data_IF_882857124165
#
_entry.id   IF_882857124165
#
_cell.length_a   1.000
_cell.length_b   1.000
_cell.length_c   1.000
_cell.angle_alpha   90.00
_cell.angle_beta   90.00
_cell.angle_gamma   90.00
#
_symmetry.space_group_name_H-M   'P 1'
#
loop_
_entity.id
_entity.type
_entity.pdbx_description
1 polymer ?
#
# COMPACT_ATOMS: atom_id res chain seq x y z
N UNK A 1 3.61 -54.00 31.27
CA UNK A 1 2.25 -53.70 30.34
C UNK A 1 2.37 -52.02 30.25
N UNK A 2 3.44 -51.44 29.53
CA UNK A 2 3.53 -49.76 29.86
C UNK A 2 4.46 -49.44 28.63
N UNK A 3 3.61 -49.02 27.64
CA UNK A 3 4.65 -48.26 26.36
C UNK A 3 3.41 -47.56 25.65
N UNK A 4 2.27 -47.39 25.27
CA UNK A 4 1.57 -47.42 24.34
C UNK A 4 1.05 -45.73 24.20
N UNK A 5 1.00 -45.28 25.61
CA UNK A 5 0.55 -43.69 25.81
C UNK A 5 1.51 -42.59 25.94
N UNK A 6 3.20 -42.86 26.03
CA UNK A 6 4.45 -42.18 25.59
C UNK A 6 4.44 -42.09 24.15
N UNK A 7 3.87 -42.80 23.22
CA UNK A 7 4.25 -43.07 21.69
C UNK A 7 3.59 -41.75 21.10
N UNK A 8 2.40 -41.18 21.74
CA UNK A 8 0.98 -41.02 20.83
C UNK A 8 0.90 -39.10 21.71
N UNK A 9 1.72 -39.09 22.90
CA UNK A 9 1.98 -38.00 23.60
C UNK A 9 3.55 -36.72 22.72
N UNK A 10 4.07 -38.15 22.30
CA UNK A 10 5.57 -37.25 21.69
C UNK A 10 4.71 -37.19 20.08
N UNK A 11 3.88 -38.03 19.36
CA UNK A 11 4.13 -37.69 18.03
C UNK A 11 2.59 -36.10 17.79
N UNK A 12 2.22 -36.30 18.77
CA UNK A 12 0.61 -35.29 19.22
C UNK A 12 2.45 -33.93 19.11
N UNK A 13 2.81 -33.58 20.38
CA UNK A 13 3.79 -32.82 20.34
C UNK A 13 5.07 -32.37 19.29
N UNK A 14 4.96 -33.84 18.72
CA UNK A 14 5.54 -33.33 17.21
C UNK A 14 4.96 -32.78 16.31
N UNK A 15 3.51 -33.10 16.12
CA UNK A 15 2.61 -32.43 14.87
C UNK A 15 2.33 -31.09 15.65
N UNK A 16 2.02 -30.57 16.85
CA UNK A 16 2.44 -29.46 17.09
C UNK A 16 3.57 -28.28 16.54
N UNK A 17 4.86 -28.76 17.10
CA UNK A 17 5.87 -28.74 16.85
C UNK A 17 6.10 -28.16 14.98
N UNK A 18 5.74 -28.72 14.49
CA UNK A 18 5.21 -28.74 12.94
C UNK A 18 4.72 -27.80 12.88
N UNK A 19 3.17 -28.13 13.61
CA UNK A 19 2.32 -26.63 13.06
C UNK A 19 2.66 -25.11 13.60
N UNK A 20 3.86 -24.84 14.40
CA UNK A 20 4.10 -23.71 14.90
C UNK A 20 5.43 -23.53 13.78
N UNK A 21 5.99 -24.49 13.03
CA UNK A 21 7.12 -24.24 12.16
C UNK A 21 6.82 -23.71 10.76
N UNK A 22 5.47 -22.86 10.65
CA UNK A 22 5.47 -22.49 9.39
C UNK A 22 5.55 -20.68 9.66
N UNK A 23 6.98 -21.18 8.83
CA UNK A 23 7.60 -19.75 8.40
C UNK A 23 6.60 -19.19 7.29
N UNK A 24 5.74 -18.31 7.41
CA UNK A 24 5.29 -17.78 6.26
C UNK A 24 6.19 -16.46 6.25
N UNK A 25 7.11 -16.59 4.92
CA UNK A 25 8.13 -15.48 4.95
C UNK A 25 7.84 -14.35 4.89
N UNK A 26 8.34 -13.10 4.96
CA UNK A 26 7.98 -11.90 5.67
C UNK A 26 8.52 -11.31 3.78
N UNK A 27 7.58 -10.90 3.51
CA UNK A 27 8.22 -10.25 1.99
C UNK A 27 8.92 -9.29 1.98
N UNK A 28 9.64 -8.92 1.71
CA UNK A 28 10.65 -7.96 1.74
C UNK A 28 10.22 -7.29 0.46
N UNK A 29 10.54 -5.90 0.33
CA UNK A 29 10.19 -5.34 -1.20
C UNK A 29 11.50 -5.68 -2.09
N UNK A 30 11.14 -5.61 -3.41
CA UNK A 30 12.45 -6.16 -4.54
C UNK A 30 12.50 -4.20 -4.87
N UNK A 31 13.78 -4.34 -4.92
CA UNK A 31 14.23 -2.72 -5.90
C UNK A 31 14.12 -2.83 -7.16
N UNK A 32 13.20 -2.11 -7.76
CA UNK A 32 13.10 -1.79 -9.50
C UNK A 32 14.51 -1.25 -9.97
N UNK A 33 14.93 -1.89 -10.59
CA UNK A 33 16.03 -1.61 -11.64
C UNK A 33 15.50 -0.67 -12.37
N UNK A 34 15.75 0.71 -12.66
CA UNK A 34 15.80 1.54 -13.86
C UNK A 34 16.23 1.66 -15.44
N UNK A 35 15.75 1.54 -15.94
CA UNK A 35 16.27 1.29 -17.57
C UNK A 35 17.14 2.06 -17.99
N UNK A 36 18.64 1.93 -18.19
CA UNK A 36 19.77 3.13 -17.81
C UNK A 36 19.76 3.68 -20.22
N UNK A 37 19.44 3.07 -20.94
CA UNK A 37 19.02 3.48 -22.02
C UNK A 37 18.34 4.93 -22.37
N UNK A 38 19.15 5.80 -22.53
CA UNK A 38 18.46 7.40 -22.89
C UNK A 38 17.92 7.13 -23.78
N UNK A 39 16.53 7.66 -24.11
CA UNK A 39 16.28 8.17 -25.59
C UNK A 39 15.73 9.30 -25.64
N UNK A 40 15.70 9.97 -26.60
CA UNK A 40 14.90 11.02 -27.04
C UNK A 40 12.89 10.62 -26.50
N UNK A 41 12.63 11.84 -25.93
CA UNK A 41 11.23 11.84 -25.96
C UNK A 41 10.71 11.60 -27.41
N UNK A 42 9.79 10.90 -27.71
CA UNK A 42 9.15 10.66 -29.03
C UNK A 42 7.77 11.06 -29.23
N UNK A 43 6.80 10.70 -29.81
CA UNK A 43 5.12 11.32 -30.24
C UNK A 43 4.25 9.87 -29.13
N UNK A 44 5.16 8.74 -29.41
CA UNK A 44 4.32 7.44 -29.02
C UNK A 44 5.22 7.10 -27.45
N UNK A 45 6.75 8.14 -26.92
CA UNK A 45 6.13 8.13 -25.12
C UNK A 45 5.52 8.33 -24.83
N UNK A 46 5.25 10.06 -25.52
CA UNK A 46 4.38 11.09 -24.59
C UNK A 46 2.79 10.31 -24.71
N UNK A 47 2.25 9.47 -25.64
CA UNK A 47 1.01 8.78 -25.67
C UNK A 47 1.32 7.79 -24.38
N UNK A 48 2.17 6.85 -24.78
CA UNK A 48 1.93 5.54 -23.40
C UNK A 48 2.46 6.64 -22.13
N UNK A 49 2.74 7.64 -21.67
CA UNK A 49 2.83 8.27 -20.62
C UNK A 49 1.29 9.09 -19.95
N UNK A 50 1.20 8.97 -21.30
CA UNK A 50 -0.77 9.76 -21.42
C UNK A 50 -1.08 8.86 -20.51
N UNK A 51 -1.35 7.24 -21.49
CA UNK A 51 -1.95 6.12 -21.07
C UNK A 51 -2.17 6.10 -19.46
N UNK A 52 -0.80 5.60 -19.06
CA UNK A 52 -0.20 5.27 -17.72
C UNK A 52 -0.40 6.28 -16.72
N UNK A 53 -0.60 7.62 -17.06
CA UNK A 53 -0.89 8.60 -15.65
C UNK A 53 -2.69 8.53 -15.53
N UNK A 54 -3.73 7.84 -16.52
CA UNK A 54 -4.94 8.37 -16.38
C UNK A 54 -5.22 6.43 -16.33
N UNK A 55 -4.84 6.03 -15.73
CA UNK A 55 -4.42 4.53 -16.03
C UNK A 55 -6.11 3.98 -15.34
N UNK A 56 -6.71 3.18 -16.11
CA UNK A 56 -8.43 2.65 -15.89
C UNK A 56 -9.32 4.00 -14.88
N UNK A 57 -9.50 5.27 -15.31
CA UNK A 57 -10.17 5.86 -14.80
C UNK A 57 -11.55 5.59 -14.26
N UNK A 58 -12.10 4.70 -15.47
CA UNK A 58 -13.45 4.42 -14.83
C UNK A 58 -13.54 3.01 -13.40
N UNK A 59 -12.73 3.17 -12.76
CA UNK A 59 -12.49 2.23 -11.58
C UNK A 59 -12.14 3.21 -10.60
N UNK A 60 -13.20 3.28 -10.02
CA UNK A 60 -13.75 4.82 -8.54
C UNK A 60 -13.71 4.25 -7.27
N UNK A 61 -13.67 2.61 -7.41
CA UNK A 61 -13.71 2.20 -5.89
C UNK A 61 -12.92 0.73 -5.94
N UNK A 62 -12.33 0.23 -4.93
CA UNK A 62 -12.09 -1.11 -4.30
C UNK A 62 -12.66 -1.13 -3.40
N UNK A 63 -13.16 -2.95 -3.15
CA UNK A 63 -13.43 -3.39 -1.70
C UNK A 63 -12.70 -4.73 -1.72
N UNK A 64 -11.94 -5.20 -1.08
CA UNK A 64 -11.41 -6.31 -0.86
C UNK A 64 -10.26 -6.65 0.12
N UNK A 65 -9.84 -7.91 0.48
CA UNK A 65 -9.25 -8.53 1.25
C UNK A 65 -8.06 -8.37 0.84
N UNK A 66 -6.80 -8.04 1.72
CA UNK A 66 -5.52 -8.31 1.56
C UNK A 66 -4.64 -8.89 2.69
N UNK A 67 -3.79 -9.07 2.55
CA UNK A 67 -2.54 -9.25 3.38
C UNK A 67 -1.56 -8.23 3.59
N UNK A 68 -0.91 -7.75 4.46
CA UNK A 68 -0.14 -6.11 4.46
C UNK A 68 0.78 -6.80 5.43
N UNK A 69 2.02 -6.63 4.81
CA UNK A 69 3.23 -6.42 5.69
C UNK A 69 3.74 -5.38 5.78
N UNK A 70 4.15 -5.02 7.26
CA UNK A 70 4.79 -3.50 7.76
C UNK A 70 6.29 -4.20 7.98
N UNK A 71 7.07 -3.65 7.35
CA UNK A 71 8.99 -3.35 8.09
C UNK A 71 9.04 -1.78 8.94
N UNK A 72 9.42 -2.27 9.83
CA UNK A 72 10.07 -0.61 10.29
C UNK A 72 11.66 -1.44 10.35
N UNK A 73 12.54 -0.48 10.98
CA UNK A 73 13.97 -0.70 11.79
C UNK A 73 13.48 -1.49 13.28
N UNK A 74 12.88 -1.10 13.72
CA UNK A 74 12.07 -1.71 15.11
C UNK A 74 11.21 -3.59 14.51
N UNK A 75 10.45 -3.08 13.65
CA UNK A 75 9.39 -3.95 13.94
C UNK A 75 9.21 -4.29 12.50
N UNK A 76 8.45 -6.05 12.71
CA UNK A 76 7.75 -6.69 11.29
C UNK A 76 6.88 -7.40 12.16
N UNK A 77 5.73 -6.69 10.76
CA UNK A 77 4.46 -7.33 10.95
C UNK A 77 3.51 -7.65 10.05
N UNK A 78 2.76 -8.67 9.90
CA UNK A 78 1.96 -9.45 8.97
C UNK A 78 0.66 -9.23 9.97
N UNK A 79 -0.84 -8.50 8.79
CA UNK A 79 -1.79 -8.22 9.69
C UNK A 79 -2.60 -9.13 7.89
N UNK A 80 -3.68 -9.13 8.05
CA UNK A 80 -4.96 -9.50 7.28
C UNK A 80 -5.57 -8.15 7.65
N UNK A 81 -6.12 -7.50 6.21
CA UNK A 81 -6.95 -6.27 6.05
C UNK A 81 -8.11 -6.23 5.20
N UNK A 82 -9.52 -6.14 5.67
CA UNK A 82 -10.24 -5.90 4.59
C UNK A 82 -10.42 -4.29 4.35
N UNK A 83 -9.57 -3.67 2.97
CA UNK A 83 -9.63 -2.68 2.59
C UNK A 83 -10.54 -2.22 1.54
N UNK A 84 -11.02 -0.73 1.86
CA UNK A 84 -12.31 -0.09 1.24
C UNK A 84 -11.53 0.85 0.57
N UNK A 85 -11.85 1.57 -0.42
CA UNK A 85 -11.25 2.68 -0.87
C UNK A 85 -11.99 3.45 -2.08
N UNK A 86 -12.79 4.40 -2.02
CA UNK A 86 -12.95 5.77 -2.61
C UNK A 86 -11.88 6.03 -4.04
N UNK A 87 -11.29 6.03 -4.89
CA UNK A 87 -10.51 6.99 -5.57
C UNK A 87 -10.66 8.13 -5.48
N UNK A 88 -10.08 9.21 -4.71
CA UNK A 88 -9.98 10.88 -4.82
C UNK A 88 -10.54 11.19 -3.51
N UNK A 89 -11.06 9.86 -2.80
CA UNK A 89 -11.80 10.26 -1.36
C UNK A 89 -11.28 9.46 -0.38
N UNK A 90 -12.47 8.72 0.34
CA UNK A 90 -12.13 8.16 1.24
C UNK A 90 -11.40 7.06 1.34
N UNK A 91 -10.95 6.40 2.08
CA UNK A 91 -10.25 4.77 2.62
C UNK A 91 -10.48 4.49 3.62
N UNK A 92 -10.60 2.99 4.14
CA UNK A 92 -11.04 2.38 5.28
C UNK A 92 -10.36 0.98 5.32
N UNK A 93 -9.85 0.71 6.03
CA UNK A 93 -8.90 -0.95 7.04
C UNK A 93 -9.36 -0.99 8.15
N UNK A 94 -10.46 -2.36 7.83
CA UNK A 94 -10.41 -3.00 9.03
C UNK A 94 -9.16 -4.40 9.08
N UNK A 95 -8.51 -3.83 10.08
CA UNK A 95 -7.43 -5.02 10.69
C UNK A 95 -7.37 -6.01 11.41
N UNK A 96 -7.32 -7.25 10.85
CA UNK A 96 -7.60 -8.52 11.70
C UNK A 96 -6.14 -8.90 12.19
N UNK A 97 -6.33 -9.65 13.48
CA UNK A 97 -4.91 -10.45 13.89
C UNK A 97 -5.25 -11.95 13.67
N UNK A 98 -3.80 -12.25 12.89
CA UNK A 98 -4.29 -14.32 13.25
C UNK A 98 -4.76 -14.51 11.97
N UNK A 99 -5.19 -15.59 12.12
CA UNK A 99 -6.23 -16.92 11.76
C UNK A 99 -7.53 -16.75 11.62
N UNK A 100 -7.66 -16.66 13.18
CA UNK A 100 -8.62 -15.84 13.97
C UNK A 100 -9.79 -15.09 12.97
N UNK A 101 -9.15 -14.39 12.40
CA UNK A 101 -9.98 -13.11 11.88
C UNK A 101 -10.66 -12.10 12.54
N UNK A 102 -10.10 -12.00 14.09
CA UNK A 102 -10.44 -11.14 14.91
C UNK A 102 -9.78 -9.61 14.77
N UNK A 103 -11.03 -8.76 14.94
CA UNK A 103 -10.59 -7.17 14.15
C UNK A 103 -9.87 -6.59 15.48
N UNK A 104 -8.40 -6.28 15.04
CA UNK A 104 -7.90 -5.46 16.13
C UNK A 104 -7.92 -3.78 15.84
N UNK A 105 -7.98 -3.19 14.87
CA UNK A 105 -8.02 -1.89 14.70
C UNK A 105 -9.25 -1.75 13.20
N UNK A 106 -9.65 -0.44 13.09
CA UNK A 106 -10.69 0.09 12.48
C UNK A 106 -10.04 1.20 11.94
N UNK A 107 -9.16 1.24 10.75
CA UNK A 107 -8.66 2.74 10.18
C UNK A 107 -9.60 3.50 9.21
N UNK A 108 -9.60 4.65 9.51
CA UNK A 108 -10.70 5.42 8.20
C UNK A 108 -9.42 6.32 7.85
N UNK A 109 -9.03 6.88 7.07
CA UNK A 109 -8.41 7.72 6.00
C UNK A 109 -9.17 8.79 4.67
N UNK A 110 -9.82 9.95 5.86
CA UNK A 110 -10.86 10.81 4.69
C UNK A 110 -9.55 11.62 4.26
N UNK A 111 -10.78 12.41 3.99
CA UNK A 111 -10.18 13.83 2.67
C UNK A 111 -9.08 14.99 4.18
N UNK A 112 -9.70 14.75 5.43
CA UNK A 112 -9.17 16.41 5.90
C UNK A 112 -8.91 15.45 7.46
N UNK A 113 -9.33 14.34 7.46
CA UNK A 113 -9.07 13.38 9.06
C UNK A 113 -8.60 12.39 8.94
N UNK A 114 -8.10 11.63 9.82
CA UNK A 114 -7.89 9.93 9.76
C UNK A 114 -8.27 9.52 11.43
N UNK A 115 -8.69 8.64 11.44
CA UNK A 115 -9.44 8.31 12.49
C UNK A 115 -9.08 6.66 12.91
N UNK A 116 -8.88 6.44 14.03
CA UNK A 116 -8.60 5.12 14.40
C UNK A 116 -8.90 4.54 15.64
N UNK A 117 -10.04 3.39 15.65
CA UNK A 117 -9.97 2.78 16.33
C UNK A 117 -9.57 1.39 17.14
N UNK A 118 -8.62 1.44 18.04
CA UNK A 118 -8.23 0.35 18.84
C UNK A 118 -9.15 -0.67 19.85
N UNK A 119 -9.24 -1.60 18.62
CA UNK A 119 -10.18 -2.14 19.70
C UNK A 119 -10.40 -3.07 20.63
N UNK A 120 -8.53 -3.21 20.81
CA UNK A 120 -8.50 -4.27 21.95
C UNK A 120 -8.50 -3.23 23.03
N UNK A 121 -8.09 -1.87 23.14
CA UNK A 121 -7.79 -1.00 24.03
C UNK A 121 -9.49 -0.40 24.45
N UNK A 122 -10.19 -0.24 23.47
CA UNK A 122 -10.93 0.70 22.93
C UNK A 122 -10.67 1.95 22.87
N UNK A 123 -10.04 2.50 22.95
CA UNK A 123 -9.54 4.07 21.85
C UNK A 123 -9.53 4.61 20.74
N UNK A 124 -10.25 5.50 20.85
CA UNK A 124 -10.49 6.02 19.49
C UNK A 124 -9.32 7.25 19.04
N UNK A 125 -8.94 7.52 17.85
CA UNK A 125 -7.87 8.55 17.85
C UNK A 125 -8.38 9.14 16.90
N UNK A 126 -8.34 10.49 16.99
CA UNK A 126 -8.52 11.06 16.01
C UNK A 126 -7.64 12.49 15.58
N UNK A 127 -7.97 13.21 14.24
CA UNK A 127 -6.60 13.83 13.95
C UNK A 127 -7.03 14.27 12.26
N UNK A 128 -6.15 15.37 12.11
CA UNK A 128 -5.83 15.67 10.67
C UNK A 128 -4.96 14.61 9.90
N UNK A 129 -5.61 14.84 8.27
CA UNK A 129 -4.89 14.18 7.68
C UNK A 129 -4.25 14.52 6.77
N UNK A 130 -2.54 14.22 7.55
CA UNK A 130 -1.13 15.21 7.49
C UNK A 130 -0.32 13.44 7.44
N UNK A 131 1.05 14.20 7.05
CA UNK A 131 1.89 12.94 6.67
C UNK A 131 2.39 12.70 8.39
N UNK A 132 2.53 13.42 9.23
CA UNK A 132 2.69 13.07 10.60
C UNK A 132 2.04 11.88 11.58
N UNK A 133 0.40 11.99 10.95
CA UNK A 133 -0.28 11.39 11.56
C UNK A 133 -0.48 10.22 11.11
N UNK A 134 -0.39 10.12 9.63
CA UNK A 134 -0.40 8.78 9.01
C UNK A 134 0.86 8.14 9.03
N UNK A 135 2.05 8.39 9.50
CA UNK A 135 3.25 8.04 10.06
C UNK A 135 2.69 6.97 11.47
N UNK A 136 2.41 7.91 12.55
CA UNK A 136 2.07 7.31 13.36
C UNK A 136 0.84 6.08 13.26
N UNK A 137 0.12 6.25 12.47
CA UNK A 137 -0.76 4.60 12.52
C UNK A 137 -0.78 3.76 11.48
N UNK A 138 0.59 4.22 11.04
CA UNK A 138 0.62 3.41 9.50
C UNK A 138 2.28 2.82 9.30
N UNK A 139 3.32 3.67 10.09
CA UNK A 139 4.40 3.23 10.84
C UNK A 139 5.38 3.93 9.60
N UNK A 140 4.32 4.84 8.60
CA UNK A 140 5.37 4.97 7.32
C UNK A 140 4.75 6.57 6.97
N UNK A 141 5.97 6.93 6.93
CA UNK A 141 5.64 8.59 6.88
C UNK A 141 5.56 9.22 4.78
N UNK A 142 4.29 8.85 4.77
CA UNK A 142 3.47 9.40 3.57
C UNK A 142 2.72 10.38 3.05
N UNK A 143 2.53 11.21 1.97
CA UNK A 143 1.19 12.01 1.39
C UNK A 143 0.12 10.84 1.79
N UNK A 144 -1.32 11.43 1.73
CA UNK A 144 -2.75 10.64 2.20
C UNK A 144 -2.52 10.41 0.76
N UNK A 145 -2.24 10.95 -0.65
CA UNK A 145 -2.69 10.63 -1.87
C UNK A 145 -1.94 9.43 -2.36
N UNK A 146 -0.85 9.05 -1.67
CA UNK A 146 0.19 8.24 -1.87
C UNK A 146 -0.34 6.65 -1.39
N UNK A 147 -1.02 6.94 -0.30
CA UNK A 147 -1.49 5.86 0.78
C UNK A 147 -2.73 5.39 -0.01
N UNK A 148 -3.61 6.22 -0.02
CA UNK A 148 -5.13 6.05 -1.03
C UNK A 148 -4.99 5.39 -2.40
N UNK A 149 -4.22 6.36 -2.96
CA UNK A 149 -4.03 5.75 -4.65
C UNK A 149 -2.83 4.19 -4.16
N UNK A 150 -1.85 3.64 -3.95
CA UNK A 150 -1.13 2.31 -3.24
C UNK A 150 -2.44 1.29 -2.66
N UNK A 151 -3.09 2.05 -1.96
CA UNK A 151 -4.24 0.98 -1.52
C UNK A 151 -4.98 0.62 -3.24
N UNK A 152 -5.62 1.41 -3.72
CA UNK A 152 -6.51 1.08 -4.76
C UNK A 152 -5.70 0.23 -5.90
N UNK A 153 -4.21 0.31 -5.92
CA UNK A 153 -3.36 0.28 -6.91
C UNK A 153 -3.07 0.87 -8.32
N UNK A 154 -4.47 1.61 -8.84
CA UNK A 154 -3.86 2.68 -9.69
C UNK A 154 -4.18 4.06 -9.00
N UNK A 155 -2.89 4.48 -9.50
CA UNK A 155 -1.70 6.24 -8.90
C UNK A 155 -2.42 6.95 -10.12
N UNK A 156 -2.92 7.88 -9.83
CA UNK A 156 -3.57 9.61 -10.42
C UNK A 156 -1.53 10.10 -10.66
N UNK A 157 -1.38 10.41 -11.51
CA UNK A 157 -0.39 11.33 -12.48
C UNK A 157 -0.79 12.19 -12.46
N UNK A 158 -1.35 13.23 -11.76
CA UNK A 158 -1.34 14.74 -12.70
C UNK A 158 -0.73 15.31 -13.57
N UNK A 159 0.72 15.53 -13.35
CA UNK A 159 1.72 16.27 -14.42
C UNK A 159 1.04 15.50 -15.81
N UNK A 160 1.05 16.69 -16.51
CA UNK A 160 1.10 16.47 -17.92
C UNK A 160 2.46 15.55 -18.54
N UNK A 161 2.11 15.39 -19.97
CA UNK A 161 3.21 14.72 -20.71
C UNK A 161 4.49 16.10 -20.80
N UNK A 162 3.70 17.17 -20.81
CA UNK A 162 4.95 18.58 -21.23
C UNK A 162 5.72 18.97 -19.81
N UNK A 163 5.73 18.41 -18.75
CA UNK A 163 6.27 18.15 -17.62
C UNK A 163 7.71 16.66 -17.43
N UNK A 164 7.67 16.44 -19.23
CA UNK A 164 8.65 15.29 -18.86
C UNK A 164 10.21 15.58 -19.01
N UNK A 165 10.97 15.51 -18.68
CA UNK A 165 12.18 16.06 -18.56
C UNK A 165 13.28 14.92 -18.91
N UNK A 166 13.07 14.02 -18.94
CA UNK A 166 14.07 12.87 -19.93
C UNK A 166 13.31 11.47 -19.55
N UNK A 167 13.38 10.45 -20.57
CA UNK A 167 13.10 9.04 -20.68
C UNK A 167 14.14 8.41 -21.14
N UNK A 168 14.07 7.03 -20.28
CA UNK A 168 14.84 6.13 -20.46
C UNK A 168 14.60 4.72 -20.94
N UNK A 169 14.81 4.33 -21.84
CA UNK A 169 14.68 2.77 -21.97
C UNK A 169 15.26 1.94 -21.80
N UNK A 170 14.77 0.45 -21.47
CA UNK A 170 15.51 -0.85 -21.73
C UNK A 170 14.62 -1.95 -21.17
N UNK A 171 14.89 -3.35 -21.81
CA UNK A 171 14.25 -4.47 -21.62
C UNK A 171 12.42 -4.24 -21.23
N UNK A 172 11.85 -3.74 -22.55
CA UNK A 172 10.57 -3.76 -22.31
C UNK A 172 9.71 -2.46 -21.43
N UNK A 173 10.89 -1.63 -20.62
CA UNK A 173 10.13 -0.77 -20.02
C UNK A 173 11.05 0.98 -20.34
N UNK A 174 9.97 1.82 -19.96
CA UNK A 174 9.86 3.06 -20.52
C UNK A 174 10.07 3.47 -18.81
N UNK A 175 11.17 4.57 -18.33
CA UNK A 175 11.48 5.46 -17.22
C UNK A 175 10.66 6.89 -17.93
N UNK A 176 10.07 7.30 -17.21
CA UNK A 176 9.87 9.00 -17.46
C UNK A 176 9.97 9.32 -16.75
N UNK A 177 11.63 10.39 -16.25
CA UNK A 177 11.61 11.56 -15.27
C UNK A 177 10.78 13.04 -15.62
N UNK A 178 9.85 13.35 -14.63
CA UNK A 178 8.36 14.46 -14.87
C UNK A 178 8.75 15.05 -13.90
N UNK A 179 8.94 16.55 -13.94
CA UNK A 179 8.77 17.59 -12.80
C UNK A 179 7.75 17.55 -12.64
N UNK A 180 7.44 17.97 -10.94
CA UNK A 180 6.45 17.88 -9.86
C UNK A 180 6.86 18.71 -9.19
N UNK A 181 5.80 19.98 -8.57
CA UNK A 181 5.79 21.19 -7.26
C UNK A 181 6.45 20.70 -6.36
N UNK A 182 7.08 19.61 -6.41
CA UNK A 182 7.57 19.61 -4.64
C UNK A 182 9.00 18.92 -5.19
N UNK A 183 9.50 18.42 -6.35
CA UNK A 183 10.57 18.10 -6.55
C UNK A 183 10.29 17.35 -8.46
N UNK A 184 10.73 15.83 -8.17
CA UNK A 184 10.84 15.45 -9.14
C UNK A 184 9.86 13.99 -8.96
N UNK A 185 9.43 13.05 -9.71
CA UNK A 185 8.36 11.85 -10.47
C UNK A 185 9.74 10.84 -11.09
N UNK A 186 10.34 9.96 -10.63
CA UNK A 186 10.41 8.36 -11.89
C UNK A 186 9.09 7.80 -12.16
N UNK A 187 8.30 7.70 -13.77
CA UNK A 187 7.02 7.07 -13.87
C UNK A 187 7.63 5.44 -14.64
N UNK A 188 7.77 4.54 -14.40
CA UNK A 188 8.56 3.41 -15.23
C UNK A 188 6.77 2.66 -15.27
N UNK A 189 6.89 2.16 -16.52
CA UNK A 189 6.09 1.75 -17.41
C UNK A 189 6.48 0.63 -18.42
N UNK A 190 5.45 -0.20 -18.71
CA UNK A 190 5.71 -1.20 -19.01
C UNK A 190 5.87 -0.82 -20.99
N UNK A 191 6.22 -1.05 -21.63
CA UNK A 191 5.78 -0.97 -23.16
C UNK A 191 4.71 -1.66 -23.69
N UNK A 192 4.83 -2.59 -23.16
CA UNK A 192 3.82 -3.64 -24.03
C UNK A 192 2.86 -3.34 -23.73
N UNK A 193 1.96 -3.80 -22.24
CA UNK A 193 0.98 -3.62 -21.86
C UNK A 193 0.37 -2.18 -21.10
N UNK A 194 1.34 -1.49 -21.45
CA UNK A 194 0.61 0.19 -20.86
C UNK A 194 0.54 0.30 -19.19
N UNK A 195 1.18 -0.79 -18.63
CA UNK A 195 0.92 -0.83 -17.08
C UNK A 195 1.89 0.40 -16.29
N UNK A 196 1.10 1.12 -15.30
CA UNK A 196 2.67 1.23 -14.31
C UNK A 196 3.20 0.45 -13.64
N UNK A 197 4.33 0.04 -13.57
CA UNK A 197 5.73 -1.22 -13.34
C UNK A 197 5.87 -0.74 -11.62
N UNK A 198 6.52 0.87 -11.97
CA UNK A 198 7.14 1.18 -10.41
C UNK A 198 6.45 3.21 -10.83
N UNK A 199 6.74 3.86 -9.84
CA UNK A 199 6.99 5.14 -9.57
C UNK A 199 7.60 5.56 -7.94
N UNK A 200 8.97 6.25 -8.47
CA UNK A 200 9.73 6.95 -7.57
C UNK A 200 9.15 8.62 -7.56
N UNK A 201 9.29 9.22 -6.20
CA UNK A 201 9.49 10.32 -5.50
C UNK A 201 10.30 10.70 -5.31
N UNK A 202 10.68 11.79 -5.50
CA UNK A 202 11.97 12.50 -5.41
C UNK A 202 11.90 14.36 -4.63
N UNK A 203 12.18 14.43 -4.04
CA UNK A 203 12.34 15.77 -3.13
C UNK A 203 12.87 16.98 -4.25
N UNK A 204 13.34 18.47 -3.77
CA UNK A 204 13.70 19.35 -4.45
C UNK A 204 15.19 18.86 -4.66
N UNK A 205 15.49 18.60 -3.61
CA UNK A 205 17.05 18.14 -3.68
C UNK A 205 17.29 17.07 -4.37
N UNK A 206 16.50 16.09 -4.90
CA UNK A 206 16.54 14.99 -5.79
C UNK A 206 16.94 13.58 -4.94
N UNK A 207 16.60 13.72 -3.40
CA UNK A 207 16.43 12.70 -2.89
C UNK A 207 15.61 11.67 -2.58
N UNK A 208 15.39 10.81 -2.96
CA UNK A 208 14.36 9.14 -2.96
C UNK A 208 13.18 9.44 -1.57
N UNK A 209 12.07 9.97 -1.76
CA UNK A 209 11.42 9.50 -0.42
C UNK A 209 10.55 9.03 0.00
N UNK A 210 10.33 8.03 -1.81
CA UNK A 210 9.22 6.72 -1.56
C UNK A 210 9.97 6.19 -2.77
N UNK A 211 9.21 5.14 -2.75
CA UNK A 211 9.15 4.04 -4.41
C UNK A 211 7.88 3.24 -4.06
N UNK A 212 7.61 3.00 -5.06
CA UNK A 212 5.94 1.73 -5.13
C UNK A 212 6.65 1.03 -5.99
N UNK A 213 5.70 0.02 -5.94
CA UNK A 213 5.98 -1.22 -7.25
C UNK A 213 5.02 -2.04 -7.32
N UNK A 214 4.41 -2.05 -8.38
CA UNK A 214 3.29 -3.00 -8.55
C UNK A 214 3.53 -3.93 -9.53
N UNK A 215 3.05 -5.37 -9.29
CA UNK A 215 3.02 -6.68 -9.68
C UNK A 215 2.33 -7.42 -9.77
N UNK A 216 1.80 -8.67 -10.21
CA UNK A 216 1.60 -9.57 -10.36
C UNK A 216 -0.33 -8.95 -11.09
N UNK A 217 0.02 -8.76 -11.87
CA UNK A 217 -1.54 -7.79 -12.95
C UNK A 217 -2.37 -9.18 -13.29
N UNK A 218 -3.12 -8.55 -12.94
CA UNK A 218 -4.21 -9.61 -13.44
C UNK A 218 -5.50 -8.69 -14.12
N UNK A 219 -6.09 -9.12 -15.64
CA UNK A 219 -7.05 -8.57 -15.99
C UNK A 219 -8.71 -8.69 -14.87
N UNK A 220 -8.83 -7.42 -15.36
CA UNK A 220 -10.39 -6.93 -14.44
C UNK A 220 -11.40 -6.63 -15.15
N UNK A 221 -12.70 -7.25 -15.85
CA UNK A 221 -13.82 -6.24 -16.48
C UNK A 221 -14.35 -5.53 -15.41
N UNK A 222 -14.86 -4.32 -15.60
CA UNK A 222 -15.41 -3.54 -14.86
C UNK A 222 -16.54 -2.38 -15.78
N UNK A 223 -17.81 -2.69 -16.00
CA UNK A 223 -18.47 -1.98 -16.62
C UNK A 223 -18.22 -2.19 -18.35
N UNK A 224 -18.01 -3.10 -18.54
CA UNK A 224 -17.80 -3.31 -19.39
C UNK A 224 -16.36 -3.12 -20.35
N UNK A 225 -15.73 -2.18 -19.66
CA UNK A 225 -14.09 -1.89 -19.73
C UNK A 225 -13.09 -2.96 -19.45
N UNK A 226 -11.96 -3.28 -19.53
CA UNK A 226 -10.98 -3.92 -19.29
C UNK A 226 -10.18 -3.19 -18.57
N UNK A 227 -9.01 -3.58 -17.82
CA UNK A 227 -7.74 -2.98 -17.15
C UNK A 227 -6.94 -3.93 -16.51
N UNK A 228 -5.85 -3.91 -16.43
CA UNK A 228 -5.17 -4.21 -15.84
C UNK A 228 -4.30 -3.94 -14.65
N UNK A 229 -4.94 -4.83 -13.73
CA UNK A 229 -4.47 -3.98 -11.85
C UNK A 229 -3.41 -4.82 -11.27
N UNK A 230 -2.45 -3.99 -10.59
CA UNK A 230 -1.62 -5.14 -10.05
C UNK A 230 -2.58 -5.58 -8.52
N UNK A 231 -1.96 -7.10 -8.41
CA UNK A 231 -2.64 -7.73 -7.13
C UNK A 231 -1.15 -7.42 -5.69
N UNK A 232 -0.14 -6.93 -6.48
CA UNK A 232 0.99 -6.78 -5.26
C UNK A 232 1.01 -5.69 -5.50
N UNK A 233 1.52 -4.46 -4.45
CA UNK A 233 2.26 -3.55 -4.10
C UNK A 233 2.73 -3.64 -3.09
N UNK A 234 4.41 -3.35 -3.49
CA UNK A 234 5.22 -3.19 -2.65
C UNK A 234 5.35 -1.54 -2.43
N UNK A 235 6.15 -1.35 -1.22
CA UNK A 235 6.16 0.33 -0.60
C UNK A 235 7.43 0.46 0.03
N UNK A 236 8.58 1.17 -0.63
CA UNK A 236 9.47 1.87 0.56
C UNK A 236 9.28 3.66 0.49
N UNK A 237 9.52 3.67 2.00
CA UNK A 237 9.73 5.10 2.33
C UNK A 237 10.76 5.03 2.97
N UNK A 238 11.52 6.39 2.47
CA UNK A 238 12.44 6.33 3.20
C UNK A 238 12.44 7.47 4.07
N UNK A 239 12.70 7.22 5.60
CA UNK A 239 12.64 7.91 6.68
C UNK A 239 13.70 8.77 7.06
N UNK A 240 13.40 9.73 7.80
CA UNK A 240 14.02 10.46 8.23
C UNK A 240 15.42 10.25 8.84
N UNK A 241 16.44 10.76 9.14
CA UNK A 241 17.70 10.03 9.92
C UNK A 241 17.97 9.51 11.25
N UNK A 242 17.84 8.32 11.32
CA UNK A 242 18.09 7.46 12.50
C UNK A 242 16.78 6.60 12.38
N UNK A 243 15.32 6.71 11.46
CA UNK A 243 14.48 5.97 11.43
C UNK A 243 14.36 5.04 10.43
N UNK A 244 15.60 5.28 9.14
CA UNK A 244 16.15 4.26 8.35
C UNK A 244 14.32 3.68 7.07
N UNK A 245 14.95 3.14 6.65
CA UNK A 245 13.97 2.60 5.53
C UNK A 245 12.62 1.82 6.13
N UNK A 246 11.49 2.26 5.38
CA UNK A 246 10.07 1.83 5.91
C UNK A 246 9.42 0.90 4.70
N UNK A 247 9.13 -0.40 4.96
CA UNK A 247 8.56 -1.37 3.83
C UNK A 247 7.18 -1.67 4.17
N UNK A 248 6.11 -1.08 2.96
CA UNK A 248 5.15 -1.64 3.33
C UNK A 248 4.03 -3.02 1.97
N UNK A 249 3.93 -3.75 2.42
CA UNK A 249 3.20 -4.68 1.48
C UNK A 249 2.20 -4.79 1.41
N UNK A 250 1.62 -4.63 0.22
CA UNK A 250 0.07 -4.76 0.20
C UNK A 250 -0.28 -6.05 -0.82
N UNK A 251 -0.67 -7.09 -0.75
CA UNK A 251 -1.14 -8.47 -1.60
C UNK A 251 -2.72 -8.84 -1.59
N UNK A 252 -3.43 -8.24 -2.56
CA UNK A 252 -5.13 -8.47 -2.60
C UNK A 252 -5.48 -10.44 -2.75
N UNK A 253 -5.53 -10.72 -1.86
CA UNK A 253 -6.59 -11.98 -2.03
C UNK A 253 -7.30 -11.93 -3.05
N UNK A 254 -8.44 -11.18 -2.98
CA UNK A 254 -9.49 -11.20 -3.48
C UNK A 254 -9.79 -9.38 -3.67
N UNK A 255 -10.45 -8.98 -4.55
CA UNK A 255 -11.03 -7.44 -4.75
C UNK A 255 -12.16 -7.07 -5.59
N UNK A 256 -13.33 -6.52 -5.57
CA UNK A 256 -14.32 -5.94 -6.39
C UNK A 256 -14.50 -5.11 -6.65
N UNK A 257 -14.30 -4.29 -7.90
CA UNK A 257 -14.53 -2.54 -7.82
C UNK A 257 -15.71 -2.00 -8.33
N UNK A 258 -15.77 -1.00 -8.20
CA UNK A 258 -16.69 -0.14 -8.40
C UNK A 258 -18.31 -0.25 -7.90
N UNK A 259 -17.83 -1.11 -6.78
CA UNK A 259 -19.07 -1.57 -5.42
C UNK A 259 -19.23 -0.35 -4.49
N UNK A 260 -20.73 -0.82 -4.82
CA UNK A 260 -21.20 0.87 -4.20
C UNK A 260 -21.16 0.76 -2.44
N UNK A 261 -20.23 1.24 -2.28
CA UNK A 261 -19.90 1.63 -0.94
C UNK A 261 -20.83 2.43 -0.40
N UNK A 262 -21.13 1.94 1.56
CA UNK A 262 -21.77 3.23 1.82
C UNK A 262 -21.07 4.05 2.72
N UNK A 263 -21.44 5.37 3.50
CA UNK A 263 -20.76 5.78 4.18
C UNK A 263 -19.42 4.85 4.98
N UNK A 264 -18.23 5.18 4.46
CA UNK A 264 -16.91 4.36 5.32
C UNK A 264 -16.66 4.86 6.61
N UNK A 265 -17.09 5.65 6.98
CA UNK A 265 -16.78 6.55 8.18
C UNK A 265 -17.05 5.74 9.20
N UNK A 266 -16.12 5.31 10.43
CA UNK A 266 -15.90 4.72 11.57
C UNK A 266 -16.89 5.82 12.34
N UNK A 267 -18.46 4.80 13.06
CA UNK A 267 -19.06 5.52 14.29
C UNK A 267 -17.93 5.37 15.71
N UNK A 268 -18.17 6.21 16.17
CA UNK A 268 -17.16 6.14 18.00
C UNK A 268 -18.08 5.73 18.74
N UNK A 269 -17.15 4.15 19.14
CA UNK A 269 -17.87 3.71 19.56
C UNK A 269 -18.24 4.00 21.34
N UNK A 270 -18.99 3.53 21.85
CA UNK A 270 -19.59 3.68 23.35
C UNK A 270 -18.76 3.43 24.06
N UNK A 271 -18.48 5.04 24.77
CA UNK A 271 -17.10 4.46 25.81
C UNK A 271 -16.18 4.33 25.35
N UNK A 272 -15.55 4.72 24.15
CA UNK A 272 -14.43 4.95 23.90
C UNK A 272 -13.37 6.03 24.31
N UNK A 273 -12.50 5.99 24.76
CA UNK A 273 -11.73 7.32 25.15
C UNK A 273 -11.15 7.86 23.89
N UNK A 274 -11.61 9.03 23.56
CA UNK A 274 -10.93 9.69 22.64
C UNK A 274 -10.00 10.13 22.89
N UNK A 275 -8.84 9.71 22.16
CA UNK A 275 -7.32 10.70 21.98
C UNK A 275 -6.83 11.37 21.06
N UNK A 276 -6.37 12.87 21.05
CA UNK A 276 -5.79 13.58 20.23
C UNK A 276 -4.36 12.87 18.84
N UNK A 277 -4.27 13.02 17.79
CA UNK A 277 -3.67 12.03 17.24
C UNK A 277 -2.25 13.24 17.07
N UNK A 278 -2.62 14.30 16.93
CA UNK A 278 -1.69 15.93 16.94
C UNK A 278 -1.04 15.63 18.47
N UNK A 279 -1.40 15.24 19.63
CA UNK A 279 -0.82 15.31 21.19
C UNK A 279 -0.35 13.84 21.06
N UNK A 280 -0.93 12.79 20.63
CA UNK A 280 -0.04 11.95 21.17
C UNK A 280 1.11 11.38 20.15
N UNK A 281 2.13 10.59 20.90
CA UNK A 281 3.24 10.43 20.16
C UNK A 281 3.51 9.28 19.57
N UNK A 282 2.55 8.21 19.81
CA UNK A 282 2.52 7.13 18.69
C UNK A 282 1.01 6.36 19.50
N UNK A 283 1.11 5.52 18.28
CA UNK A 283 -0.37 4.48 18.27
C UNK A 283 0.02 3.22 18.65
N UNK A 284 -0.45 2.45 19.87
CA UNK A 284 -0.18 1.53 20.45
C UNK A 284 -0.07 -0.22 20.31
N UNK A 285 -0.27 0.25 18.73
CA UNK A 285 -0.46 -1.33 17.84
C UNK A 285 0.94 -1.80 16.76
N UNK A 286 1.42 -0.51 16.72
CA UNK A 286 2.47 -0.48 15.82
C UNK A 286 4.10 -0.30 16.89
#
# INVERSE_FOLDING_TARGET
>A
MMRKNGVLAWALLLALSVMVSGCSGFRTVSRQELPLGEAVLSKGDAALYQRVRASAPFITSVDGYADVWLKTLKHRHKVYCSIRVNRGGESRMLVSAGFIGLPVADIFIGRDSVLVHDMLRNRYFSGGNNERNLEKILGVSSGPMLISGSLLGLMDIPEPAGAIRSVQKGDGLVSFSIASGSGAKVVVADSASGTLRALQVKDGAGRLTSEMHFKDFEACMVDGKSAMVPRTIEMVLQGDEGKGERQLVISYDERAFNRRNGSMRPVVPDNARVVSLEESDGVPWL
#
